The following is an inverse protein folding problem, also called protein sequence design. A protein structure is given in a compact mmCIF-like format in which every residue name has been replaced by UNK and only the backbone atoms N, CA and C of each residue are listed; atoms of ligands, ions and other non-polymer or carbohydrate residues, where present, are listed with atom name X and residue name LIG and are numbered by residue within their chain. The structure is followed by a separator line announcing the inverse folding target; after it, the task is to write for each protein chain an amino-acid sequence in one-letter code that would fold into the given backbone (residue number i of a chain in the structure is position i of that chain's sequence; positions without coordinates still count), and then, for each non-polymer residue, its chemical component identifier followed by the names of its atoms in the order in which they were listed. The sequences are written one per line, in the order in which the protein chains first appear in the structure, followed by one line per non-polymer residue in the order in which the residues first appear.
data_IF_787967596139
#
_entry.id   IF_787967596139
#
_cell.length_a   1.000
_cell.length_b   1.000
_cell.length_c   1.000
_cell.angle_alpha   90.00
_cell.angle_beta   90.00
_cell.angle_gamma   90.00
#
_symmetry.space_group_name_H-M   'P 1'
#
loop_
_entity.id
_entity.type
_entity.pdbx_description
1 polymer ?
#
# COMPACT_ATOMS: atom_id res chain seq x y z
N UNK A 1 -81.00 42.72 -11.79
CA UNK A 1 -80.23 44.03 -11.24
C UNK A 1 -78.66 43.32 -10.55
N UNK A 2 -77.85 43.86 -10.68
CA UNK A 2 -76.28 43.72 -10.53
C UNK A 2 -75.58 42.61 -11.12
N UNK A 3 -75.11 42.35 -12.09
CA UNK A 3 -73.78 43.09 -12.30
C UNK A 3 -72.77 43.05 -10.93
N UNK A 4 -71.75 42.09 -10.95
CA UNK A 4 -70.19 42.16 -10.48
C UNK A 4 -69.33 41.53 -11.49
N UNK A 5 -69.04 41.84 -12.63
CA UNK A 5 -67.36 40.76 -13.74
C UNK A 5 -66.61 40.68 -12.10
N UNK A 6 -65.88 39.53 -12.38
CA UNK A 6 -64.88 39.44 -11.82
C UNK A 6 -63.62 39.01 -13.02
N UNK A 7 -63.37 39.93 -13.66
CA UNK A 7 -61.99 39.71 -14.51
C UNK A 7 -60.40 39.68 -13.94
N UNK A 8 -60.07 38.78 -13.97
CA UNK A 8 -58.57 38.89 -13.70
C UNK A 8 -58.40 37.54 -13.93
N UNK A 9 -56.63 37.73 -15.20
CA UNK A 9 -56.22 36.67 -15.44
C UNK A 9 -55.62 35.77 -14.45
N UNK A 10 -56.16 34.46 -14.06
CA UNK A 10 -54.45 33.83 -13.78
C UNK A 10 -53.99 32.99 -14.39
N UNK A 11 -52.62 33.39 -15.19
CA UNK A 11 -51.69 33.07 -16.00
C UNK A 11 -52.04 32.37 -16.47
N UNK A 12 -51.95 30.94 -17.84
CA UNK A 12 -51.58 29.91 -17.82
C UNK A 12 -49.95 29.65 -17.36
N UNK A 13 -49.53 29.26 -16.32
CA UNK A 13 -48.19 28.61 -16.32
C UNK A 13 -47.87 27.74 -17.19
N UNK A 14 -46.79 28.58 -17.89
CA UNK A 14 -46.38 28.00 -19.29
C UNK A 14 -45.41 25.93 -18.53
N UNK A 15 -45.35 25.18 -18.52
CA UNK A 15 -44.75 23.50 -18.28
C UNK A 15 -43.60 23.55 -18.04
N UNK A 16 -42.98 24.73 -18.06
CA UNK A 16 -41.28 24.75 -18.30
C UNK A 16 -41.16 25.80 -16.73
N UNK A 17 -42.47 26.08 -16.28
CA UNK A 17 -42.29 27.41 -14.69
C UNK A 17 -42.21 26.44 -13.42
N UNK A 18 -41.76 25.28 -13.41
CA UNK A 18 -41.41 24.14 -12.72
C UNK A 18 -39.93 24.25 -12.81
N UNK A 19 -39.73 23.79 -13.75
CA UNK A 19 -38.20 23.76 -13.94
C UNK A 19 -37.41 25.04 -13.47
N UNK A 20 -37.95 26.15 -14.45
CA UNK A 20 -37.37 27.68 -13.94
C UNK A 20 -37.18 27.83 -12.47
N UNK A 21 -38.38 27.70 -11.88
CA UNK A 21 -38.26 27.50 -10.15
C UNK A 21 -37.24 26.64 -9.15
N UNK A 22 -37.25 25.56 -9.71
CA UNK A 22 -36.04 24.64 -9.64
C UNK A 22 -34.74 25.49 -9.41
N UNK A 23 -34.50 25.53 -10.78
CA UNK A 23 -33.06 26.13 -11.50
C UNK A 23 -32.58 27.64 -10.44
N UNK A 24 -33.91 28.64 -10.43
CA UNK A 24 -33.92 29.20 -9.29
C UNK A 24 -33.22 28.97 -7.91
N UNK A 25 -33.92 27.77 -7.38
CA UNK A 25 -33.43 27.56 -6.23
C UNK A 25 -32.32 27.25 -6.17
N UNK A 26 -31.97 26.24 -6.97
CA UNK A 26 -30.38 25.64 -7.57
C UNK A 26 -29.51 26.98 -7.42
N UNK A 27 -29.98 27.74 -7.57
CA UNK A 27 -29.01 29.09 -8.48
C UNK A 27 -28.98 29.80 -6.91
N UNK A 28 -29.70 29.93 -5.81
CA UNK A 28 -29.81 30.29 -4.76
C UNK A 28 -29.58 29.67 -3.62
N UNK A 29 -29.17 28.53 -3.91
CA UNK A 29 -28.78 27.64 -2.85
C UNK A 29 -26.73 27.65 -3.05
N UNK A 30 -26.48 27.03 -4.14
CA UNK A 30 -25.31 27.38 -4.80
C UNK A 30 -24.78 28.69 -4.79
N UNK A 31 -25.40 29.43 -5.18
CA UNK A 31 -25.08 30.75 -5.15
C UNK A 31 -24.56 31.81 -3.58
N UNK A 32 -25.57 31.87 -2.33
CA UNK A 32 -25.29 31.46 -1.55
C UNK A 32 -24.02 30.67 -0.61
N UNK A 33 -23.91 29.30 -1.40
CA UNK A 33 -23.02 28.37 -0.75
C UNK A 33 -21.48 29.06 -1.58
N UNK A 34 -21.48 29.86 -2.56
CA UNK A 34 -20.18 30.12 -2.80
C UNK A 34 -19.65 31.93 -2.58
N UNK A 35 -20.51 32.27 -1.76
CA UNK A 35 -20.63 33.32 -1.32
C UNK A 35 -19.75 33.31 0.47
N UNK A 36 -20.32 32.23 1.05
CA UNK A 36 -20.26 31.49 2.15
C UNK A 36 -18.30 30.55 1.75
N UNK A 37 -17.96 30.24 0.71
CA UNK A 37 -17.15 29.95 0.36
C UNK A 37 -15.90 30.89 -0.29
N UNK A 38 -16.30 31.85 -0.21
CA UNK A 38 -15.03 32.82 -0.90
C UNK A 38 -14.53 33.15 0.50
N UNK A 39 -15.04 33.09 1.19
CA UNK A 39 -13.78 34.07 3.01
C UNK A 39 -13.76 32.59 3.45
N UNK A 40 -13.11 31.71 2.96
CA UNK A 40 -12.44 30.68 3.55
C UNK A 40 -11.32 30.31 3.06
N UNK A 41 -11.49 30.14 1.52
CA UNK A 41 -10.32 30.01 0.62
C UNK A 41 -8.90 31.18 0.85
N UNK A 42 -9.30 32.21 1.33
CA UNK A 42 -8.46 33.67 1.35
C UNK A 42 -7.44 32.97 3.05
N UNK A 43 -7.65 32.16 3.85
CA UNK A 43 -6.79 32.75 5.26
C UNK A 43 -5.82 31.36 5.10
N UNK A 44 -5.67 30.70 4.16
CA UNK A 44 -4.10 29.67 3.81
C UNK A 44 -2.89 31.01 3.26
N UNK A 45 -2.74 31.56 3.85
CA UNK A 45 -2.00 32.61 3.07
C UNK A 45 -1.07 33.50 4.76
N UNK A 46 -0.39 32.23 5.18
CA UNK A 46 0.45 33.32 6.30
C UNK A 46 1.61 33.63 5.65
N UNK A 47 1.49 34.97 6.13
CA UNK A 47 3.02 35.67 5.57
C UNK A 47 4.20 35.31 5.97
N UNK A 48 5.08 34.46 5.53
CA UNK A 48 6.83 34.43 5.63
C UNK A 48 6.70 35.56 6.89
N UNK A 49 7.40 35.05 8.17
CA UNK A 49 8.13 35.40 9.24
C UNK A 49 9.18 35.89 8.55
N UNK A 50 9.67 37.29 9.02
CA UNK A 50 11.32 37.95 8.38
C UNK A 50 12.35 36.79 9.92
N UNK A 51 12.65 35.90 10.02
CA UNK A 51 13.78 36.23 11.43
C UNK A 51 14.50 37.12 11.29
N UNK A 52 13.67 38.14 12.16
CA UNK A 52 14.66 39.34 12.26
C UNK A 52 16.05 38.69 13.43
N UNK A 53 17.12 38.71 12.35
CA UNK A 53 18.53 38.39 13.11
C UNK A 53 19.35 39.65 13.43
N UNK A 54 18.90 40.23 14.82
CA UNK A 54 19.59 41.35 15.50
C UNK A 54 20.78 40.42 16.32
N UNK A 55 21.37 40.25 16.17
CA UNK A 55 22.40 40.56 17.84
C UNK A 55 23.93 40.02 16.69
N UNK A 56 25.15 40.86 16.45
CA UNK A 56 26.48 40.76 16.40
C UNK A 56 26.78 41.03 17.44
N UNK A 57 28.12 41.05 18.23
CA UNK A 57 29.37 40.63 17.17
C UNK A 57 30.72 39.57 17.37
N UNK A 58 31.34 38.74 17.02
CA UNK A 58 32.70 38.55 17.69
C UNK A 58 33.30 38.35 15.99
N UNK A 59 34.66 39.09 16.26
CA UNK A 59 35.53 39.20 15.53
C UNK A 59 36.01 37.69 14.54
N UNK A 60 37.23 38.20 13.34
CA UNK A 60 37.73 37.11 12.70
C UNK A 60 38.99 37.06 12.95
N UNK A 61 39.11 35.60 11.88
CA UNK A 61 40.55 35.28 11.47
C UNK A 61 41.88 34.92 12.24
N UNK A 62 42.38 33.80 12.15
CA UNK A 62 43.19 33.40 11.52
C UNK A 62 43.32 31.29 11.01
N UNK A 63 43.86 31.16 10.12
CA UNK A 63 44.10 29.35 9.87
C UNK A 63 45.11 29.51 9.92
N UNK A 64 45.46 28.02 10.32
CA UNK A 64 46.92 27.18 10.59
C UNK A 64 46.78 25.76 9.60
N UNK A 65 47.11 25.94 8.54
CA UNK A 65 47.77 24.77 7.93
C UNK A 65 47.39 23.17 8.02
N UNK A 66 46.98 23.00 6.97
CA UNK A 66 47.54 21.46 5.62
C UNK A 66 48.87 20.44 6.04
N UNK A 67 48.75 19.54 6.07
CA UNK A 67 47.81 18.83 4.75
C UNK A 67 47.88 17.39 5.48
N UNK A 68 47.25 16.75 4.18
CA UNK A 68 47.70 15.08 3.45
C UNK A 68 49.04 14.39 3.93
N UNK A 69 48.83 13.25 4.24
CA UNK A 69 50.04 12.11 3.75
C UNK A 69 49.17 10.91 3.98
N UNK A 70 49.30 9.85 2.85
CA UNK A 70 49.63 8.34 2.63
C UNK A 70 48.62 7.44 3.54
N UNK A 71 47.74 6.42 2.88
CA UNK A 71 48.04 5.12 2.99
C UNK A 71 49.44 4.65 2.24
N UNK A 72 49.94 3.35 2.92
CA UNK A 72 49.26 2.20 2.25
C UNK A 72 49.25 1.37 3.12
N UNK A 73 49.14 -0.20 2.32
CA UNK A 73 48.57 -1.45 2.87
C UNK A 73 49.49 -2.32 3.84
N UNK A 74 49.19 -3.68 3.66
CA UNK A 74 50.04 -5.27 3.81
C UNK A 74 50.91 -5.33 4.65
N UNK A 75 50.69 -6.15 5.77
CA UNK A 75 51.22 -6.75 5.93
C UNK A 75 50.26 -9.16 5.97
N UNK A 76 51.44 -9.38 5.03
CA UNK A 76 51.02 -10.67 4.47
C UNK A 76 51.13 -12.05 5.33
N UNK A 77 50.47 -12.71 5.51
CA UNK A 77 50.65 -14.43 5.67
C UNK A 77 51.81 -15.03 5.20
N UNK A 78 52.23 -15.98 5.34
CA UNK A 78 51.69 -17.11 5.77
C UNK A 78 52.08 -18.16 7.02
N UNK A 79 51.26 -19.13 7.17
CA UNK A 79 51.74 -20.68 7.06
C UNK A 79 50.81 -21.45 6.66
N UNK A 80 50.53 -22.67 5.69
CA UNK A 80 50.77 -23.87 5.50
C UNK A 80 49.44 -24.86 6.30
N UNK A 81 48.70 -25.41 5.12
CA UNK A 81 49.09 -26.48 4.58
C UNK A 81 49.28 -27.72 5.54
N UNK A 82 48.45 -28.87 5.51
CA UNK A 82 47.91 -29.81 4.12
C UNK A 82 46.98 -30.81 5.07
N UNK A 83 46.38 -31.93 4.17
CA UNK A 83 45.26 -32.33 4.51
C UNK A 83 44.71 -33.37 4.94
N UNK A 84 44.27 -34.14 5.54
CA UNK A 84 43.94 -35.51 5.88
C UNK A 84 41.95 -35.90 5.18
N UNK A 85 42.49 -36.49 3.93
CA UNK A 85 41.33 -37.69 3.60
C UNK A 85 42.37 -38.61 4.12
N UNK A 86 41.57 -39.65 5.07
CA UNK A 86 41.60 -40.88 5.16
C UNK A 86 40.18 -41.71 5.63
N UNK A 87 39.32 -42.48 5.52
CA UNK A 87 39.45 -43.61 4.23
C UNK A 87 38.73 -44.87 5.04
N UNK A 88 37.18 -44.95 3.48
CA UNK A 88 36.68 -46.19 3.87
C UNK A 88 37.18 -47.77 4.62
N UNK A 89 36.74 -48.28 5.40
CA UNK A 89 36.31 -49.57 5.07
C UNK A 89 34.84 -50.01 4.73
N UNK A 90 34.79 -50.60 3.92
CA UNK A 90 33.53 -51.80 3.10
C UNK A 90 34.71 -52.38 3.11
N UNK A 91 34.93 -54.40 2.98
CA UNK A 91 33.54 -55.14 3.27
C UNK A 91 33.55 -56.63 4.13
N UNK A 92 32.02 -56.83 4.35
CA UNK A 92 32.19 -57.94 4.13
C UNK A 92 30.49 -58.45 4.03
N UNK A 93 29.74 -58.62 2.71
CA UNK A 93 28.91 -59.30 2.61
C UNK A 93 29.41 -60.79 2.61
N UNK A 94 29.32 -61.82 2.91
CA UNK A 94 27.84 -62.83 2.01
C UNK A 94 26.71 -63.49 2.97
N UNK A 95 25.55 -63.88 2.46
CA UNK A 95 25.17 -64.83 1.45
C UNK A 95 23.75 -65.12 1.89
N UNK A 96 22.96 -64.68 0.68
CA UNK A 96 21.94 -65.33 -0.15
C UNK A 96 21.14 -66.68 0.94
N UNK A 97 19.88 -66.50 0.81
CA UNK A 97 19.49 -66.43 -0.67
C UNK A 97 17.78 -66.70 -0.71
N UNK A 98 16.21 -66.68 -1.82
CA UNK A 98 16.11 -65.94 -1.89
C UNK A 98 14.58 -66.09 -1.82
N UNK A 99 13.52 -65.48 -2.30
CA UNK A 99 11.75 -65.34 -3.13
C UNK A 99 10.66 -66.28 -2.27
N UNK A 100 9.91 -65.25 -2.80
CA UNK A 100 9.26 -64.36 -3.88
C UNK A 100 7.53 -63.80 -3.03
N UNK A 101 7.23 -62.79 -4.15
CA UNK A 101 5.53 -62.37 -4.62
C UNK A 101 5.63 -61.02 -3.60
N UNK A 102 5.54 -60.05 -4.36
CA UNK A 102 3.80 -59.73 -5.11
C UNK A 102 3.29 -59.14 -4.40
N UNK A 103 3.16 -57.22 -4.19
CA UNK A 103 2.43 -56.73 -4.88
C UNK A 103 2.58 -55.52 -5.41
N UNK A 104 2.46 -54.76 -6.75
CA UNK A 104 2.83 -53.28 -6.81
C UNK A 104 1.67 -52.70 -6.80
N UNK A 105 1.66 -51.72 -5.83
CA UNK A 105 0.20 -50.47 -5.84
C UNK A 105 0.97 -49.69 -6.06
N UNK A 106 0.36 -48.36 -6.76
CA UNK A 106 0.90 -47.26 -6.93
C UNK A 106 0.60 -46.58 -5.74
N UNK A 107 1.99 -45.87 -5.09
CA UNK A 107 1.24 -44.70 -4.20
C UNK A 107 1.38 -43.20 -5.35
N UNK A 108 0.06 -42.95 -5.38
CA UNK A 108 0.09 -41.89 -6.17
C UNK A 108 0.13 -41.07 -4.62
N UNK A 109 1.35 -40.76 -4.24
CA UNK A 109 1.00 -39.27 -2.83
C UNK A 109 1.10 -38.10 -3.13
N UNK A 110 -0.46 -37.81 -3.93
CA UNK A 110 -1.17 -36.67 -3.67
C UNK A 110 0.31 -35.54 -3.21
N UNK A 111 0.43 -34.91 -4.28
CA UNK A 111 0.34 -33.19 -4.59
C UNK A 111 -0.43 -32.61 -3.61
N UNK A 112 -0.12 -32.25 -2.38
CA UNK A 112 -0.85 -31.66 -1.29
C UNK A 112 -0.80 -30.28 -2.04
N UNK A 113 -2.08 -29.99 -3.31
CA UNK A 113 -1.96 -28.57 -3.63
C UNK A 113 -2.71 -28.09 -2.59
N UNK A 114 -2.79 -27.00 -1.62
CA UNK A 114 -3.65 -26.27 -0.82
C UNK A 114 -4.20 -25.77 -1.68
N UNK A 115 -5.45 -26.36 -1.61
CA UNK A 115 -6.93 -25.80 -1.54
C UNK A 115 -7.22 -24.12 -1.79
N UNK A 116 -6.88 -23.44 -2.61
CA UNK A 116 -6.93 -22.40 -2.68
C UNK A 116 -8.58 -22.25 -2.22
N UNK A 117 -8.82 -21.10 -1.49
CA UNK A 117 -10.05 -21.30 -0.77
C UNK A 117 -10.77 -20.21 -2.23
N UNK A 118 -11.88 -20.79 -2.38
CA UNK A 118 -12.85 -20.47 -3.70
C UNK A 118 -13.25 -18.76 -3.17
N UNK A 119 -12.68 -17.81 -3.22
CA UNK A 119 -12.92 -16.46 -2.94
C UNK A 119 -14.67 -16.65 -3.56
N UNK A 120 -15.70 -16.43 -2.10
CA UNK A 120 -16.74 -15.80 -2.61
C UNK A 120 -16.50 -14.43 -3.11
N UNK A 121 -17.66 -13.79 -3.94
CA UNK A 121 -17.42 -12.70 -4.73
C UNK A 121 -17.75 -11.49 -3.28
N UNK A 122 -16.38 -11.19 -3.45
CA UNK A 122 -16.10 -10.11 -2.18
C UNK A 122 -17.00 -8.65 -3.19
N UNK A 123 -18.10 -8.48 -2.80
CA UNK A 123 -19.37 -6.96 -3.09
C UNK A 123 -18.04 -6.12 -2.81
N UNK A 124 -18.30 -4.90 -3.73
CA UNK A 124 -17.12 -3.99 -3.94
C UNK A 124 -18.26 -2.65 -3.43
N UNK A 125 -17.45 -2.38 -1.68
CA UNK A 125 -17.76 -1.14 -1.02
C UNK A 125 -16.85 -0.07 -1.45
N UNK A 126 -17.56 1.14 -0.27
CA UNK A 126 -16.72 2.18 -0.22
C UNK A 126 -15.05 1.93 -0.43
N UNK A 127 -14.81 2.53 -1.63
CA UNK A 127 -12.99 2.21 -1.65
C UNK A 127 -11.83 2.64 -0.21
N UNK A 128 -11.41 1.52 -0.07
CA UNK A 128 -10.88 1.73 1.60
C UNK A 128 -9.53 2.48 0.82
N UNK A 129 -8.82 3.18 1.99
CA UNK A 129 -7.09 4.01 2.24
C UNK A 129 -6.65 2.88 2.25
N UNK A 130 -6.04 1.82 1.13
CA UNK A 130 -4.66 0.85 1.02
C UNK A 130 -3.53 1.61 1.17
N UNK A 131 -2.96 2.87 1.44
CA UNK A 131 -2.35 3.59 1.86
C UNK A 131 -2.21 3.09 3.38
N UNK A 132 -2.99 2.52 4.08
CA UNK A 132 -2.52 2.61 5.37
C UNK A 132 -2.11 1.32 5.61
N UNK A 133 -1.48 0.74 4.80
CA UNK A 133 -0.61 -0.98 4.63
C UNK A 133 0.76 -0.76 4.42
N UNK A 134 1.74 -0.67 5.68
CA UNK A 134 3.37 -0.11 4.95
C UNK A 134 3.31 -0.80 3.70
N UNK A 135 4.11 -0.48 2.85
CA UNK A 135 4.74 -1.03 1.69
C UNK A 135 4.09 -0.16 0.40
N UNK A 136 2.61 -0.28 0.92
CA UNK A 136 1.72 0.17 -0.57
C UNK A 136 1.64 2.21 0.06
N UNK A 137 2.31 2.60 -1.41
CA UNK A 137 2.15 3.92 -1.01
C UNK A 137 1.44 4.22 -2.47
N UNK A 138 1.51 5.85 -2.78
CA UNK A 138 0.15 6.19 -3.55
C UNK A 138 0.03 5.65 -5.31
N UNK A 139 1.30 5.30 -5.51
CA UNK A 139 1.35 4.29 -6.84
C UNK A 139 0.86 3.02 -6.73
N UNK A 140 1.42 2.23 -5.50
CA UNK A 140 0.72 0.99 -5.56
C UNK A 140 -0.78 1.02 -5.44
N UNK A 141 -1.12 1.68 -4.58
CA UNK A 141 -2.44 2.21 -4.52
C UNK A 141 -3.32 2.00 -5.60
N UNK A 142 -3.07 3.20 -6.45
CA UNK A 142 -3.55 3.58 -7.91
C UNK A 142 -3.35 2.40 -9.06
N UNK A 143 -2.31 1.82 -8.94
CA UNK A 143 -2.23 0.16 -9.65
C UNK A 143 -3.10 -0.80 -9.39
N UNK A 144 -3.23 -0.92 -7.75
CA UNK A 144 -4.30 -1.66 -7.11
C UNK A 144 -5.67 -1.79 -7.49
N UNK A 145 -6.07 -0.42 -7.61
CA UNK A 145 -7.32 0.25 -7.98
C UNK A 145 -7.92 -0.10 -9.55
N UNK A 146 -6.56 0.29 -9.96
CA UNK A 146 -6.34 -0.10 -11.81
C UNK A 146 -7.19 -1.30 -12.11
N UNK A 147 -6.55 -2.68 -11.71
CA UNK A 147 -6.62 -3.74 -11.14
C UNK A 147 -8.05 -4.50 -10.39
N UNK A 148 -9.33 -3.28 -9.82
CA UNK A 148 -10.36 -3.44 -8.91
C UNK A 148 -9.78 -4.08 -7.52
N UNK A 149 -8.98 -3.70 -7.31
CA UNK A 149 -8.74 -4.41 -5.69
C UNK A 149 -8.74 -2.82 -5.40
N UNK A 150 -9.78 -2.49 -4.46
CA UNK A 150 -10.22 -1.19 -3.86
C UNK A 150 -10.52 -1.43 -2.36
N UNK A 151 -10.35 -2.21 -1.80
CA UNK A 151 -11.26 -2.68 -0.74
C UNK A 151 -9.94 -3.76 0.32
N UNK A 152 -9.78 -3.30 1.63
CA UNK A 152 -8.73 -4.12 2.39
C UNK A 152 -9.25 -5.47 2.13
N UNK A 153 -9.91 -5.72 1.96
CA UNK A 153 -11.09 -7.41 2.21
C UNK A 153 -10.64 -8.28 0.91
N UNK A 154 -10.50 -7.00 -0.20
CA UNK A 154 -9.94 -8.03 -1.48
C UNK A 154 -8.92 -8.33 -1.31
N UNK A 155 -7.94 -6.94 -0.89
CA UNK A 155 -6.28 -7.34 -0.61
C UNK A 155 -5.85 -8.00 0.27
N UNK A 156 -6.62 -8.49 1.05
CA UNK A 156 -6.64 -9.61 2.49
C UNK A 156 -6.73 -10.91 2.13
N UNK A 157 -7.45 -11.31 0.49
CA UNK A 157 -8.22 -12.09 0.26
C UNK A 157 -6.84 -12.85 -1.12
N UNK A 158 -5.69 -11.76 -1.00
CA UNK A 158 -4.85 -12.13 -2.12
C UNK A 158 -3.55 -12.77 -1.74
N UNK A 159 -3.09 -13.62 -2.54
CA UNK A 159 -1.50 -14.15 -2.16
C UNK A 159 -0.71 -12.88 -2.26
N UNK A 160 0.57 -13.12 -1.64
CA UNK A 160 1.27 -12.56 -2.06
C UNK A 160 2.22 -12.29 -3.83
N UNK A 161 1.81 -13.75 -4.20
CA UNK A 161 2.34 -14.10 -5.59
C UNK A 161 1.05 -13.15 -6.96
N UNK A 162 -0.28 -13.20 -6.18
CA UNK A 162 -1.28 -12.60 -7.24
C UNK A 162 -0.56 -10.95 -6.75
N UNK A 163 -0.81 -10.65 -5.75
CA UNK A 163 -0.31 -9.05 -5.98
C UNK A 163 1.07 -8.81 -6.54
N UNK A 164 1.62 -9.64 -6.41
CA UNK A 164 3.10 -9.59 -7.31
C UNK A 164 3.01 -9.43 -9.10
N UNK A 165 1.87 -10.08 -9.40
CA UNK A 165 1.60 -10.35 -10.73
C UNK A 165 1.00 -9.24 -11.48
N UNK A 166 0.26 -8.69 -10.63
CA UNK A 166 -0.46 -7.16 -10.66
C UNK A 166 -0.16 -5.94 -10.69
N UNK A 167 1.43 -6.49 -9.90
CA UNK A 167 2.30 -5.18 -9.47
C UNK A 167 3.73 -5.42 -10.98
N UNK A 168 3.35 -6.12 -11.64
CA UNK A 168 4.86 -6.81 -11.81
C UNK A 168 4.70 -5.77 -13.37
N UNK A 169 6.30 -5.05 -13.87
CA UNK A 169 5.96 -4.02 -15.25
C UNK A 169 5.37 -2.78 -14.62
N UNK A 170 4.68 -2.42 -13.79
CA UNK A 170 3.72 -1.29 -13.20
C UNK A 170 4.49 -0.67 -11.81
N UNK A 171 5.19 -1.28 -11.14
CA UNK A 171 6.16 -0.79 -10.18
C UNK A 171 7.77 -1.35 -9.80
N UNK A 172 8.67 -0.55 -9.69
CA UNK A 172 9.95 -1.13 -9.87
C UNK A 172 10.47 -1.80 -8.47
N UNK A 173 9.72 -1.01 -7.26
CA UNK A 173 10.34 -1.49 -5.90
C UNK A 173 9.14 -1.91 -5.02
N UNK A 174 8.58 -3.16 -4.88
CA UNK A 174 7.62 -3.94 -3.79
C UNK A 174 8.14 -4.76 -3.09
N UNK A 175 7.45 -5.11 -2.21
CA UNK A 175 7.59 -6.21 -1.39
C UNK A 175 5.89 -6.68 -0.59
N UNK A 176 5.64 -7.31 -0.93
CA UNK A 176 3.95 -7.81 -0.62
C UNK A 176 4.04 -8.68 0.25
N UNK A 177 4.90 -9.17 0.89
CA UNK A 177 4.70 -10.28 1.36
C UNK A 177 4.25 -10.38 2.73
N UNK A 178 3.59 -9.18 3.24
CA UNK A 178 3.12 -8.85 4.95
C UNK A 178 1.52 -8.26 4.42
N UNK A 179 1.71 -7.92 3.39
CA UNK A 179 0.19 -6.47 2.73
C UNK A 179 -1.09 -7.65 2.91
N UNK A 180 -1.35 -8.92 2.68
CA UNK A 180 -2.25 -9.68 2.68
C UNK A 180 -2.51 -9.70 4.66
N UNK A 181 -2.00 -9.45 5.29
CA UNK A 181 -1.77 -10.31 6.58
C UNK A 181 -2.17 -8.33 7.36
N UNK A 182 -1.13 -7.67 6.88
CA UNK A 182 -2.19 -6.04 6.98
C UNK A 182 -3.26 -5.50 6.53
N UNK A 183 -3.67 -6.24 5.62
CA UNK A 183 -5.08 -5.73 5.25
C UNK A 183 -6.10 -6.34 5.91
N UNK A 184 -5.68 -8.04 6.16
CA UNK A 184 -6.79 -8.67 7.11
C UNK A 184 -7.22 -7.81 8.44
N UNK A 185 -5.97 -7.41 8.95
CA UNK A 185 -6.12 -6.63 10.23
C UNK A 185 -7.01 -5.20 10.27
N UNK A 186 -6.46 -4.84 8.91
CA UNK A 186 -7.06 -3.48 8.73
C UNK A 186 -8.77 -3.81 7.94
N UNK A 187 -8.91 -4.70 7.25
CA UNK A 187 -10.61 -5.38 7.15
C UNK A 187 -11.08 -5.74 8.22
N UNK A 188 -10.90 -6.02 9.10
CA UNK A 188 -11.59 -6.29 10.47
C UNK A 188 -11.59 -5.28 11.39
N UNK A 189 -11.26 -4.23 10.84
CA UNK A 189 -11.19 -2.64 12.01
C UNK A 189 -10.27 -3.47 13.46
N UNK A 190 -9.12 -3.96 13.03
CA UNK A 190 -7.98 -4.11 14.25
C UNK A 190 -7.21 -2.85 14.38
N UNK A 191 -7.15 -2.13 14.27
CA UNK A 191 -6.25 -0.91 14.07
C UNK A 191 -5.10 -1.15 14.96
N UNK A 192 -5.42 -1.44 15.98
CA UNK A 192 -4.50 -1.14 17.26
C UNK A 192 -3.69 -2.65 17.00
N UNK A 193 -4.31 -3.59 16.60
CA UNK A 193 -3.18 -4.71 16.23
C UNK A 193 -2.48 -4.70 14.85
N UNK A 194 -3.19 -3.71 13.64
CA UNK A 194 -2.20 -3.58 12.72
C UNK A 194 -1.20 -2.66 13.05
N UNK A 195 -0.82 -1.30 13.73
CA UNK A 195 -0.21 -0.35 14.25
C UNK A 195 0.78 -1.43 14.89
N UNK A 196 0.70 -2.68 16.17
CA UNK A 196 1.67 -3.46 16.63
C UNK A 196 1.70 -4.42 15.70
N UNK A 197 1.41 -4.78 15.01
CA UNK A 197 2.12 -5.64 13.97
C UNK A 197 2.79 -4.98 12.80
N UNK A 198 2.78 -3.45 12.25
CA UNK A 198 3.82 -2.65 11.38
C UNK A 198 4.87 -2.52 12.39
N UNK A 199 4.99 -2.11 13.90
CA UNK A 199 6.37 -1.87 14.44
C UNK A 199 6.72 -3.14 14.80
N UNK A 200 6.95 -4.13 14.49
CA UNK A 200 8.31 -5.59 14.37
C UNK A 200 8.34 -5.67 12.71
N UNK A 201 7.99 -4.85 11.78
CA UNK A 201 8.65 -4.72 10.48
C UNK A 201 9.11 -3.51 10.56
N UNK A 202 10.22 -3.90 9.55
CA UNK A 202 11.07 -2.51 8.67
C UNK A 202 10.49 -2.35 7.35
N UNK A 203 10.28 -1.29 7.28
CA UNK A 203 9.57 -1.52 5.53
C UNK A 203 8.77 -1.79 5.10
N UNK A 204 8.10 -2.47 5.78
CA UNK A 204 6.68 -3.86 5.44
C UNK A 204 7.03 -5.35 5.39
N UNK A 205 8.50 -5.25 5.93
CA UNK A 205 9.39 -6.51 5.66
C UNK A 205 9.48 -6.96 7.05
N UNK A 206 9.44 -8.55 7.08
CA UNK A 206 9.86 -9.06 8.95
C UNK A 206 11.45 -8.69 8.61
N UNK A 207 11.19 -7.77 10.18
CA UNK A 207 12.82 -7.79 10.51
C UNK A 207 13.89 -8.90 10.92
#
# INVERSE_FOLDING_TARGET
MILIASTLAQNGFPQNAGLIVVLVLIIVVFGLGALLWSAIADSSKEPSSPVRVLRAPVAPSRPKDEPVVAEPPVVAAPHAAVPVATTLPAPAAPTAAPEPVVEEQPIVEEVYVPEEPAAEPIEPGEPDDLKRIEGIGPKISSVLAEDGIITFAQLAAMTPDQIREVLTGRVRLFNPDTWPEQAALAAEDRWDDLVAFQETLKGGRRA
#
